data_IF_738700695842
#
_entry.id   IF_738700695842
#
_cell.length_a   1.000
_cell.length_b   1.000
_cell.length_c   1.000
_cell.angle_alpha   90.00
_cell.angle_beta   90.00
_cell.angle_gamma   90.00
#
_symmetry.space_group_name_H-M   'P 1'
#
loop_
_entity.id
_entity.type
_entity.pdbx_description
1 polymer ?
#
# COMPACT_ATOMS: atom_id res chain seq x y z
N UNK A 1 27.71 32.29 15.72
CA UNK A 1 26.34 31.82 16.51
C UNK A 1 25.87 32.28 17.33
N UNK A 2 26.19 32.95 18.53
CA UNK A 2 25.67 33.35 20.01
C UNK A 2 25.54 34.69 19.51
N UNK A 3 26.12 35.87 19.26
CA UNK A 3 25.63 36.99 18.87
C UNK A 3 24.48 37.00 17.94
N UNK A 4 24.26 36.17 16.68
CA UNK A 4 23.49 36.68 15.39
C UNK A 4 21.75 36.19 16.71
N UNK A 5 21.89 35.24 17.35
CA UNK A 5 20.72 34.91 18.22
C UNK A 5 20.84 36.23 19.20
N UNK A 6 21.66 36.71 19.97
CA UNK A 6 21.30 38.03 20.58
C UNK A 6 20.73 39.15 19.91
N UNK A 7 20.96 39.04 18.64
CA UNK A 7 20.85 40.13 17.78
C UNK A 7 18.93 39.97 16.98
N UNK A 8 18.80 38.75 16.78
CA UNK A 8 17.13 38.31 16.77
C UNK A 8 16.40 38.59 18.30
N UNK A 9 16.86 37.91 19.18
CA UNK A 9 15.74 38.67 20.63
C UNK A 9 15.54 39.77 20.94
N UNK A 10 16.96 40.68 20.49
CA UNK A 10 16.46 41.88 20.51
C UNK A 10 15.30 42.64 19.33
N UNK A 11 15.56 41.91 18.72
CA UNK A 11 14.39 42.44 17.29
C UNK A 11 13.39 41.52 17.62
N UNK A 12 12.78 41.01 18.28
CA UNK A 12 11.71 40.30 19.41
C UNK A 12 11.31 39.63 18.49
N UNK A 13 12.14 38.73 17.46
CA UNK A 13 12.39 37.16 17.36
C UNK A 13 12.00 36.27 18.32
N UNK A 14 10.84 35.77 18.94
CA UNK A 14 11.16 34.47 19.87
C UNK A 14 11.20 33.24 19.62
N UNK A 15 10.55 33.42 17.98
CA UNK A 15 11.14 32.19 17.10
C UNK A 15 11.97 31.37 17.48
N UNK A 16 12.20 30.43 18.09
CA UNK A 16 13.05 29.09 18.16
C UNK A 16 13.16 28.41 17.10
N UNK A 17 12.41 28.31 16.32
CA UNK A 17 12.53 26.89 15.04
C UNK A 17 13.84 27.77 14.00
N UNK A 18 14.61 27.32 13.23
CA UNK A 18 14.52 27.50 12.27
C UNK A 18 14.24 28.21 11.03
N UNK A 19 14.60 29.33 10.45
CA UNK A 19 13.77 29.88 9.67
C UNK A 19 13.97 29.08 8.29
N UNK A 20 13.32 29.00 7.78
CA UNK A 20 12.46 28.07 6.31
C UNK A 20 14.40 28.21 5.17
N UNK A 21 14.61 27.11 5.36
CA UNK A 21 15.55 27.47 4.20
C UNK A 21 15.50 27.13 3.52
N UNK A 22 16.09 27.79 2.38
CA UNK A 22 16.23 27.82 1.14
C UNK A 22 16.58 26.10 0.18
N UNK A 23 16.53 24.88 0.56
CA UNK A 23 17.47 23.65 0.27
C UNK A 23 17.48 24.03 -1.24
N UNK A 24 18.19 22.94 -1.65
CA UNK A 24 18.22 22.91 -3.09
C UNK A 24 17.38 22.02 -3.17
N UNK A 25 16.68 22.43 -4.56
CA UNK A 25 15.20 22.02 -5.35
C UNK A 25 15.79 20.59 -5.53
N UNK A 26 14.72 19.48 -5.31
CA UNK A 26 14.78 18.40 -5.59
C UNK A 26 14.55 17.76 -6.56
N UNK A 27 15.83 17.74 -7.55
CA UNK A 27 15.72 18.04 -9.14
C UNK A 27 14.61 16.68 -9.62
N UNK A 28 14.63 15.85 -8.30
CA UNK A 28 13.90 14.58 -8.54
C UNK A 28 12.22 14.64 -8.42
N UNK A 29 11.84 15.49 -7.76
CA UNK A 29 10.28 15.82 -7.23
C UNK A 29 10.03 17.14 -8.36
N UNK A 30 9.73 16.61 -9.95
CA UNK A 30 9.39 17.37 -10.63
C UNK A 30 8.34 16.66 -10.76
N UNK A 31 6.69 17.42 -11.10
CA UNK A 31 5.36 16.97 -11.57
C UNK A 31 5.64 15.69 -12.55
N UNK A 32 6.44 16.17 -13.45
CA UNK A 32 6.58 15.16 -14.58
C UNK A 32 7.05 13.83 -14.11
N UNK A 33 8.42 13.49 -13.29
CA UNK A 33 8.89 12.14 -12.33
C UNK A 33 7.87 11.80 -11.70
N UNK A 34 7.21 12.58 -11.15
CA UNK A 34 6.25 11.87 -9.73
C UNK A 34 5.35 10.98 -11.01
N UNK A 35 4.20 11.61 -12.03
CA UNK A 35 3.61 11.37 -13.12
C UNK A 35 4.30 9.98 -13.53
N UNK A 36 5.14 10.19 -14.14
CA UNK A 36 6.00 8.81 -14.70
C UNK A 36 6.16 7.49 -13.59
N UNK A 37 6.63 7.94 -12.46
CA UNK A 37 6.56 6.58 -11.22
C UNK A 37 5.27 6.17 -10.96
N UNK A 38 4.41 6.97 -11.13
CA UNK A 38 2.97 6.90 -10.61
C UNK A 38 2.14 5.58 -12.18
N UNK A 39 2.48 6.07 -13.46
CA UNK A 39 2.51 5.22 -14.74
C UNK A 39 3.25 3.86 -14.30
N UNK A 40 4.20 4.10 -14.09
CA UNK A 40 5.01 2.57 -13.60
C UNK A 40 4.73 1.64 -12.48
N UNK A 41 4.40 1.89 -11.55
CA UNK A 41 3.60 1.44 -10.59
C UNK A 41 2.12 1.01 -10.76
N UNK A 42 1.14 1.93 -11.72
CA UNK A 42 0.26 1.45 -12.37
C UNK A 42 0.34 0.09 -13.38
N UNK A 43 1.89 -0.26 -14.30
CA UNK A 43 1.91 -0.67 -14.88
C UNK A 43 2.06 -2.40 -14.43
N UNK A 44 2.93 -1.84 -13.00
CA UNK A 44 3.17 -3.39 -12.42
C UNK A 44 3.23 -2.87 -10.79
N UNK A 45 2.76 -3.07 -9.76
CA UNK A 45 1.98 -3.09 -8.63
C UNK A 45 3.43 -3.94 -7.55
N UNK A 46 3.68 -4.78 -8.31
CA UNK A 46 5.16 -6.06 -7.72
C UNK A 46 6.60 -5.68 -8.25
N UNK A 47 6.74 -4.41 -8.77
CA UNK A 47 8.03 -4.40 -8.30
C UNK A 47 9.08 -3.51 -7.74
N UNK A 48 9.74 -3.98 -6.77
CA UNK A 48 10.95 -3.36 -6.63
C UNK A 48 11.25 -1.70 -6.66
N UNK A 49 11.30 -1.32 -5.72
CA UNK A 49 11.96 0.21 -5.73
C UNK A 49 12.99 0.24 -6.30
N UNK A 50 14.17 -0.54 -6.30
CA UNK A 50 15.29 -0.32 -6.92
C UNK A 50 15.11 -0.70 -8.33
N UNK A 51 14.00 -1.29 -9.15
CA UNK A 51 13.87 -1.29 -10.43
C UNK A 51 12.90 -0.28 -11.18
N UNK A 52 12.23 0.47 -10.00
CA UNK A 52 11.81 1.49 -10.27
C UNK A 52 12.33 2.80 -10.55
N UNK A 53 13.59 3.33 -9.37
CA UNK A 53 14.76 3.97 -9.52
C UNK A 53 15.66 3.86 -10.90
N UNK A 54 16.01 2.48 -11.09
CA UNK A 54 16.90 2.31 -12.04
C UNK A 54 15.85 2.59 -13.54
N UNK A 55 14.53 2.23 -13.55
CA UNK A 55 13.82 2.34 -15.27
C UNK A 55 13.69 4.41 -15.24
N UNK A 56 13.85 5.32 -13.73
CA UNK A 56 13.90 6.63 -13.73
C UNK A 56 14.50 7.45 -13.88
N UNK A 57 16.30 5.93 -14.19
CA UNK A 57 17.56 6.76 -14.03
C UNK A 57 18.50 7.87 -13.01
N UNK A 58 17.27 8.08 -11.60
CA UNK A 58 17.27 8.57 -10.27
C UNK A 58 18.04 8.03 -9.59
N UNK A 59 18.58 8.38 -8.09
CA UNK A 59 19.39 7.92 -7.11
C UNK A 59 18.96 7.33 -6.53
N UNK A 60 19.21 6.22 -5.71
CA UNK A 60 18.15 5.77 -5.01
C UNK A 60 17.48 5.98 -3.25
N UNK A 61 17.81 7.48 -2.82
CA UNK A 61 17.05 8.44 -1.89
C UNK A 61 15.93 8.63 -2.22
N UNK A 62 15.64 9.46 -3.54
CA UNK A 62 14.64 10.15 -3.88
C UNK A 62 13.59 9.38 -4.44
N UNK A 63 13.23 7.86 -4.33
CA UNK A 63 12.61 7.86 -4.91
C UNK A 63 11.44 6.80 -3.58
N UNK A 64 11.89 6.82 -2.48
CA UNK A 64 11.15 6.21 -1.30
C UNK A 64 9.92 7.60 -0.86
N UNK A 65 10.81 9.26 -0.78
CA UNK A 65 10.00 9.91 -0.75
C UNK A 65 8.46 10.32 -1.81
N UNK A 66 9.09 9.85 -2.93
CA UNK A 66 8.00 9.95 -4.30
C UNK A 66 7.03 9.08 -3.80
N UNK A 67 7.08 7.54 -3.61
CA UNK A 67 5.99 6.88 -3.07
C UNK A 67 5.48 7.23 -2.43
N UNK A 68 6.06 7.58 -0.60
CA UNK A 68 5.31 8.15 0.87
C UNK A 68 5.00 9.18 0.80
N UNK A 69 5.53 10.52 0.53
CA UNK A 69 4.91 11.73 0.47
C UNK A 69 4.37 12.19 -0.71
N UNK A 70 4.40 12.09 -2.06
CA UNK A 70 3.60 12.39 -2.41
C UNK A 70 2.91 11.33 -3.25
N UNK A 71 2.86 10.15 -3.23
CA UNK A 71 1.68 9.17 -4.31
C UNK A 71 1.23 8.69 -3.01
N UNK A 72 1.57 8.46 -2.16
CA UNK A 72 0.76 7.70 -0.58
C UNK A 72 0.62 6.53 -1.02
N UNK A 73 1.73 5.93 -1.74
CA UNK A 73 2.05 4.59 -2.03
C UNK A 73 2.36 4.05 -0.60
N UNK A 74 2.27 2.92 -0.20
CA UNK A 74 2.72 2.14 0.63
C UNK A 74 3.43 0.64 0.44
N UNK A 75 3.96 -0.32 0.96
CA UNK A 75 4.62 -1.35 0.58
C UNK A 75 3.43 -2.08 0.98
N UNK A 76 3.23 -3.21 0.52
CA UNK A 76 2.11 -4.26 1.10
C UNK A 76 2.78 -5.53 0.41
N UNK A 77 2.67 -6.75 1.86
CA UNK A 77 3.10 -7.95 0.69
C UNK A 77 1.73 -8.87 0.82
N UNK A 78 2.37 -9.42 -0.84
CA UNK A 78 0.91 -10.43 -1.65
C UNK A 78 0.23 -11.12 -0.39
N UNK A 79 -1.19 -11.18 -0.96
CA UNK A 79 -2.21 -12.31 -0.08
C UNK A 79 -1.59 -13.65 -0.67
N UNK A 80 -1.29 -14.54 -0.01
CA UNK A 80 -1.58 -16.26 -0.52
C UNK A 80 -3.14 -16.47 -0.75
N UNK A 81 -2.69 -16.91 -2.10
CA UNK A 81 -4.24 -17.57 -2.87
C UNK A 81 -4.26 -18.75 -2.95
N UNK A 82 -5.14 -19.59 -2.40
CA UNK A 82 -4.87 -21.26 -2.37
C UNK A 82 -4.46 -21.57 -3.84
N UNK A 83 -5.66 -21.65 -4.62
CA UNK A 83 -5.51 -22.11 -6.38
C UNK A 83 -5.75 -20.75 -7.07
N UNK A 84 -4.82 -21.35 -8.24
CA UNK A 84 -4.68 -19.99 -9.47
C UNK A 84 -6.49 -20.93 -10.26
N UNK A 85 -7.28 -20.41 -10.48
CA UNK A 85 -8.62 -20.62 -10.80
C UNK A 85 -8.77 -20.19 -12.12
N UNK A 86 -8.29 -20.89 -13.64
CA UNK A 86 -9.52 -21.07 -14.60
C UNK A 86 -10.99 -20.28 -15.14
N UNK A 87 -11.26 -20.13 -16.04
CA UNK A 87 -12.52 -19.02 -16.83
C UNK A 87 -13.44 -19.97 -16.06
N UNK A 88 -13.82 -21.10 -16.27
CA UNK A 88 -14.99 -21.75 -15.85
C UNK A 88 -15.28 -22.11 -14.39
N UNK A 89 -14.38 -22.62 -13.74
CA UNK A 89 -14.09 -22.64 -11.83
C UNK A 89 -14.59 -21.29 -11.40
N UNK A 90 -13.87 -19.89 -12.01
CA UNK A 90 -14.55 -18.72 -11.50
C UNK A 90 -16.28 -18.14 -12.10
N UNK A 91 -16.67 -18.99 -13.08
CA UNK A 91 -17.47 -18.55 -13.86
C UNK A 91 -19.06 -19.23 -12.39
N UNK A 92 -18.48 -20.65 -12.55
CA UNK A 92 -19.33 -21.36 -11.62
C UNK A 92 -19.71 -20.70 -9.79
N UNK A 93 -18.40 -20.16 -9.52
CA UNK A 93 -18.06 -19.50 -8.36
C UNK A 93 -18.91 -17.92 -8.26
N UNK A 94 -19.12 -17.22 -9.00
CA UNK A 94 -19.96 -16.23 -8.81
C UNK A 94 -21.54 -16.92 -9.53
N UNK A 95 -21.88 -17.65 -9.89
CA UNK A 95 -22.88 -18.48 -10.46
C UNK A 95 -23.64 -18.63 -8.52
N UNK A 96 -22.56 -19.34 -8.51
CA UNK A 96 -23.40 -20.22 -6.90
C UNK A 96 -23.13 -19.13 -6.34
N UNK A 97 -22.11 -18.27 -5.80
CA UNK A 97 -22.32 -17.11 -4.65
C UNK A 97 -23.50 -15.89 -5.19
N UNK A 98 -23.83 -16.04 -6.44
CA UNK A 98 -24.96 -14.87 -6.81
C UNK A 98 -26.01 -15.56 -6.28
N UNK A 99 -26.45 -16.74 -6.62
CA UNK A 99 -27.39 -18.13 -6.16
C UNK A 99 -27.83 -17.82 -4.42
N UNK A 100 -26.56 -18.10 -4.16
CA UNK A 100 -26.40 -17.90 -2.45
C UNK A 100 -27.16 -17.01 -1.93
N UNK A 101 -26.75 -15.49 -2.34
CA UNK A 101 -26.77 -14.27 -1.72
C UNK A 101 -28.41 -13.95 -2.00
N UNK A 102 -29.07 -14.47 -3.20
CA UNK A 102 -30.45 -13.88 -3.10
C UNK A 102 -31.24 -14.70 -2.53
N UNK A 103 -31.45 -16.07 -1.90
CA UNK A 103 -31.88 -16.82 -1.38
C UNK A 103 -31.37 -16.29 0.34
N UNK A 104 -30.22 -15.82 1.10
CA UNK A 104 -29.97 -14.97 1.62
C UNK A 104 -30.55 -14.23 1.96
N UNK A 105 -31.18 -13.07 0.76
CA UNK A 105 -31.62 -11.87 0.80
C UNK A 105 -33.11 -11.99 0.97
N UNK A 106 -33.58 -13.17 0.60
CA UNK A 106 -35.09 -13.63 0.76
C UNK A 106 -35.61 -13.67 1.89
N UNK A 107 -34.54 -14.94 2.77
CA UNK A 107 -35.25 -14.99 4.12
C UNK A 107 -33.72 -15.66 4.88
N UNK A 108 -32.77 -14.71 5.61
CA UNK A 108 -31.83 -14.87 6.54
C UNK A 108 -32.31 -16.10 7.04
N UNK A 109 -32.92 -16.07 7.97
CA UNK A 109 -33.49 -16.64 9.29
C UNK A 109 -33.54 -17.99 8.47
N UNK A 110 -34.31 -18.53 7.66
CA UNK A 110 -34.60 -20.02 6.62
C UNK A 110 -33.32 -19.69 6.35
N UNK A 111 -32.32 -19.50 5.57
CA UNK A 111 -30.99 -19.56 5.16
C UNK A 111 -30.16 -20.16 6.57
N UNK A 112 -30.22 -20.03 7.21
CA UNK A 112 -28.94 -19.92 8.50
C UNK A 112 -29.80 -21.54 8.71
N UNK A 113 -30.82 -21.69 9.10
CA UNK A 113 -31.19 -22.73 10.09
C UNK A 113 -31.32 -24.12 9.02
N UNK A 114 -31.00 -23.91 7.14
CA UNK A 114 -31.23 -25.47 6.59
C UNK A 114 -29.88 -25.05 6.41
N UNK A 115 -28.82 -24.53 6.64
CA UNK A 115 -27.02 -24.55 5.90
C UNK A 115 -26.16 -25.03 7.05
N UNK A 116 -25.94 -26.46 6.90
CA UNK A 116 -25.11 -26.98 7.43
C UNK A 116 -23.94 -27.39 6.57
N UNK A 117 -22.63 -27.15 7.46
CA UNK A 117 -21.08 -27.22 6.48
C UNK A 117 -20.79 -28.37 7.22
N UNK A 118 -19.61 -28.87 6.52
CA UNK A 118 -18.41 -29.63 7.26
C UNK A 118 -17.22 -29.57 6.47
N UNK A 119 -16.08 -29.76 7.00
CA UNK A 119 -14.75 -29.33 6.57
C UNK A 119 -14.08 -30.01 7.52
N UNK A 120 -12.72 -30.88 6.87
CA UNK A 120 -11.72 -31.80 7.64
C UNK A 120 -10.80 -30.90 7.86
N UNK A 121 -10.07 -30.48 9.11
CA UNK A 121 -8.77 -30.19 9.77
C UNK A 121 -7.70 -30.98 10.11
N UNK A 122 -6.49 -30.84 8.70
CA UNK A 122 -5.52 -31.38 9.42
C UNK A 122 -4.72 -30.95 11.29
N UNK A 123 -4.92 -31.68 12.64
CA UNK A 123 -4.62 -31.65 13.52
C UNK A 123 -3.17 -32.40 13.72
N UNK A 124 -1.91 -31.74 13.61
CA UNK A 124 -0.57 -31.61 13.44
C UNK A 124 -0.26 -32.41 15.01
N UNK A 125 -0.02 -33.74 15.46
CA UNK A 125 0.50 -33.95 16.95
C UNK A 125 2.43 -34.08 17.00
N UNK A 126 2.57 -33.13 17.56
CA UNK A 126 4.05 -33.00 17.96
C UNK A 126 4.11 -33.31 19.41
N UNK A 127 5.19 -34.71 19.14
CA UNK A 127 5.43 -35.46 21.05
C UNK A 127 6.52 -34.54 21.61
N UNK A 128 6.37 -34.44 22.36
CA UNK A 128 7.33 -33.31 23.40
C UNK A 128 8.24 -34.53 23.80
N UNK A 129 9.33 -34.05 23.45
CA UNK A 129 10.98 -33.62 23.47
C UNK A 129 11.35 -33.26 24.80
#
# INVERSE_FOLDING_TARGET
MVKKWYANLKRSHTDTNDAELSGRPNSAIVPENIKKVHEIVLADQKLKSCKIEMRMKKSKGNGFTIFHDYLSIRKLCSKWVSRLLTVDPKQKRIANSQYCSELFKQNKQVFFRRYLTMDETWIHYYPLE
#
